data_IF_306771709476
#
_entry.id   IF_306771709476
#
_cell.length_a   1.000
_cell.length_b   1.000
_cell.length_c   1.000
_cell.angle_alpha   90.00
_cell.angle_beta   90.00
_cell.angle_gamma   90.00
#
_symmetry.space_group_name_H-M   'P 1'
#
loop_
_entity.id
_entity.type
_entity.pdbx_description
1 polymer ?
#
# COMPACT_ATOMS: atom_id res chain seq x y z
N UNK A 1 14.46 -33.13 20.95
CA UNK A 1 14.79 -32.52 20.46
C UNK A 1 14.05 -31.31 19.67
N UNK A 2 14.61 -29.89 19.50
CA UNK A 2 14.02 -28.64 18.80
C UNK A 2 13.98 -29.21 17.25
N UNK A 3 12.87 -29.21 16.96
CA UNK A 3 12.40 -29.25 15.44
C UNK A 3 13.48 -28.62 14.94
N UNK A 4 13.29 -29.03 13.87
CA UNK A 4 15.12 -28.86 12.65
C UNK A 4 14.55 -27.07 12.30
N UNK A 5 13.58 -26.86 12.19
CA UNK A 5 13.00 -25.23 11.87
C UNK A 5 13.36 -24.83 13.31
N UNK A 6 13.08 -24.90 14.56
CA UNK A 6 13.56 -24.32 15.49
C UNK A 6 15.06 -23.53 15.55
N UNK A 7 15.69 -24.66 15.20
CA UNK A 7 17.45 -24.81 15.03
C UNK A 7 18.08 -23.58 13.97
N UNK A 8 17.09 -23.61 12.93
CA UNK A 8 17.29 -22.81 11.30
C UNK A 8 16.54 -21.58 12.21
N UNK A 9 16.06 -21.09 12.81
CA UNK A 9 15.08 -19.98 12.79
C UNK A 9 16.22 -19.05 13.95
N UNK A 10 16.41 -19.96 14.89
CA UNK A 10 17.86 -19.29 15.80
C UNK A 10 18.73 -19.04 14.95
N UNK A 11 19.40 -19.40 13.98
CA UNK A 11 21.10 -19.86 13.39
C UNK A 11 21.01 -18.84 12.58
N UNK A 12 19.66 -18.56 11.73
CA UNK A 12 19.65 -17.23 11.05
C UNK A 12 19.62 -15.99 11.22
N UNK A 13 19.22 -15.56 12.71
CA UNK A 13 19.50 -14.37 13.39
C UNK A 13 20.71 -14.77 14.39
N UNK A 14 22.03 -15.52 13.92
CA UNK A 14 22.83 -15.44 14.81
C UNK A 14 24.01 -14.13 14.48
N UNK A 15 24.74 -13.86 15.70
CA UNK A 15 25.61 -12.87 15.04
C UNK A 15 26.62 -13.05 13.65
N UNK A 16 26.93 -13.95 14.53
CA UNK A 16 28.04 -14.39 13.09
C UNK A 16 27.28 -14.84 11.79
N UNK A 17 27.75 -13.93 11.01
CA UNK A 17 27.31 -14.29 9.24
C UNK A 17 27.57 -15.14 9.31
N UNK A 18 28.62 -15.80 8.73
CA UNK A 18 28.90 -17.53 8.33
C UNK A 18 27.81 -18.64 8.89
N UNK A 19 27.59 -18.00 10.18
CA UNK A 19 26.26 -19.43 10.67
C UNK A 19 24.88 -18.94 10.15
N UNK A 20 24.67 -17.40 9.47
CA UNK A 20 23.35 -17.13 8.74
C UNK A 20 23.72 -17.33 7.33
N UNK A 21 24.67 -17.44 6.58
CA UNK A 21 25.11 -18.12 5.30
C UNK A 21 24.68 -19.31 5.43
N UNK A 22 25.04 -20.48 5.83
CA UNK A 22 24.60 -21.48 6.41
C UNK A 22 23.41 -21.77 6.34
N UNK A 23 23.33 -20.94 7.18
CA UNK A 23 21.72 -21.09 7.54
C UNK A 23 20.64 -20.97 5.99
N UNK A 24 20.76 -19.85 5.97
CA UNK A 24 19.93 -18.93 4.36
C UNK A 24 20.25 -20.27 3.42
N UNK A 25 21.26 -21.04 2.76
CA UNK A 25 21.33 -22.09 2.32
C UNK A 25 20.95 -23.06 2.97
N UNK A 26 21.13 -23.20 3.56
CA UNK A 26 20.03 -24.72 4.55
C UNK A 26 18.82 -24.34 4.27
N UNK A 27 18.16 -23.92 4.41
CA UNK A 27 16.75 -23.01 4.54
C UNK A 27 16.08 -23.46 3.01
N UNK A 28 16.60 -23.16 2.23
CA UNK A 28 16.24 -23.46 0.17
C UNK A 28 16.02 -25.15 0.29
N UNK A 29 17.04 -25.98 1.30
CA UNK A 29 17.37 -27.17 0.57
C UNK A 29 15.64 -27.57 1.72
N UNK A 30 15.37 -27.17 2.44
CA UNK A 30 14.09 -27.66 3.39
C UNK A 30 12.63 -27.76 2.24
N UNK A 31 12.45 -26.31 1.86
CA UNK A 31 11.55 -25.49 0.80
C UNK A 31 10.17 -26.04 1.03
N UNK A 32 9.74 -25.17 2.31
CA UNK A 32 8.72 -25.12 2.83
C UNK A 32 8.47 -23.73 2.74
N UNK A 33 7.27 -23.50 3.08
CA UNK A 33 6.98 -22.01 3.65
C UNK A 33 7.38 -21.57 4.72
N UNK A 34 7.42 -22.46 5.81
CA UNK A 34 7.96 -21.87 7.29
C UNK A 34 9.44 -21.67 6.71
N UNK A 35 9.87 -22.66 6.36
CA UNK A 35 11.31 -22.45 5.76
C UNK A 35 12.14 -20.98 5.25
N UNK A 36 10.99 -20.34 3.95
CA UNK A 36 11.15 -18.81 3.42
C UNK A 36 11.18 -17.93 4.60
N UNK A 37 9.88 -17.90 5.55
CA UNK A 37 9.82 -16.97 6.20
C UNK A 37 11.01 -16.78 6.81
N UNK A 38 11.54 -18.26 7.59
CA UNK A 38 12.73 -18.29 8.51
C UNK A 38 13.58 -17.43 7.46
N UNK A 39 13.74 -17.96 6.26
CA UNK A 39 14.83 -17.27 5.29
C UNK A 39 14.94 -15.83 5.12
N UNK A 40 14.16 -15.33 5.43
CA UNK A 40 13.69 -13.73 5.01
C UNK A 40 14.56 -12.94 6.39
N UNK A 41 14.21 -13.46 7.42
CA UNK A 41 14.72 -13.07 8.56
C UNK A 41 16.13 -12.86 8.57
N UNK A 42 17.06 -13.88 7.27
CA UNK A 42 18.94 -13.24 7.33
C UNK A 42 18.61 -11.93 7.20
N UNK A 43 17.37 -11.39 6.26
CA UNK A 43 18.02 -9.45 6.08
C UNK A 43 17.61 -8.97 7.31
N UNK A 44 17.09 -9.41 8.18
CA UNK A 44 17.14 -8.44 9.31
C UNK A 44 18.20 -7.85 10.55
N UNK A 45 19.39 -8.54 9.95
CA UNK A 45 20.75 -7.65 10.31
C UNK A 45 21.22 -7.78 8.70
N UNK A 46 22.60 -7.04 9.20
CA UNK A 46 23.42 -6.33 7.68
C UNK A 46 24.00 -7.77 6.81
N UNK A 47 24.16 -7.70 5.99
CA UNK A 47 24.48 -8.25 5.00
C UNK A 47 25.66 -7.94 4.13
N UNK A 48 26.76 -8.72 4.51
CA UNK A 48 27.86 -8.52 3.84
C UNK A 48 27.96 -9.22 2.14
N UNK A 49 28.67 -9.37 1.79
CA UNK A 49 28.56 -8.85 0.15
C UNK A 49 28.31 -10.69 0.24
N UNK A 50 28.94 -12.04 0.82
CA UNK A 50 28.76 -13.40 0.60
C UNK A 50 27.41 -13.76 0.75
N UNK A 51 27.09 -13.03 2.10
CA UNK A 51 25.59 -13.39 3.15
C UNK A 51 24.57 -12.93 1.76
N UNK A 52 25.29 -11.86 1.31
CA UNK A 52 24.20 -10.98 0.23
C UNK A 52 23.78 -12.01 -1.13
N UNK A 53 24.73 -13.14 -1.51
CA UNK A 53 24.98 -13.62 -2.44
C UNK A 53 24.15 -14.81 -2.52
N UNK A 54 24.66 -15.62 -1.27
CA UNK A 54 23.76 -16.87 -0.19
C UNK A 54 22.40 -16.45 -0.48
N UNK A 55 21.73 -15.14 0.56
CA UNK A 55 20.80 -15.03 0.54
C UNK A 55 19.92 -14.82 -0.60
N UNK A 56 20.16 -14.57 -1.60
CA UNK A 56 19.26 -14.08 -2.91
C UNK A 56 19.36 -15.34 -3.79
N UNK A 57 20.46 -16.08 -4.04
CA UNK A 57 20.48 -17.19 -4.35
C UNK A 57 19.47 -18.19 -3.78
N UNK A 58 19.46 -18.01 -2.52
CA UNK A 58 18.35 -18.94 -1.83
C UNK A 58 17.25 -18.73 -2.00
N UNK A 59 16.60 -17.66 -2.06
CA UNK A 59 15.52 -17.19 -2.36
C UNK A 59 14.99 -17.06 -4.08
N UNK A 60 16.03 -17.17 -4.38
CA UNK A 60 15.70 -17.48 -6.31
C UNK A 60 15.97 -18.83 -6.48
N UNK A 61 15.70 -19.93 -5.41
CA UNK A 61 15.89 -21.23 -5.96
C UNK A 61 14.64 -21.42 -6.24
N UNK A 62 14.56 -23.04 -7.00
CA UNK A 62 13.12 -23.54 -7.55
C UNK A 62 12.27 -23.81 -6.00
N UNK A 63 12.74 -24.49 -5.14
CA UNK A 63 12.18 -24.55 -3.85
C UNK A 63 11.58 -23.86 -3.28
N UNK A 64 11.93 -22.41 -3.06
CA UNK A 64 11.82 -21.16 -2.69
C UNK A 64 10.81 -20.24 -3.28
N UNK A 65 10.80 -20.58 -4.88
CA UNK A 65 9.90 -19.80 -5.58
C UNK A 65 8.92 -20.14 -5.54
N UNK A 66 8.29 -21.39 -5.81
CA UNK A 66 7.16 -21.96 -5.87
C UNK A 66 6.04 -21.33 -4.50
N UNK A 67 6.57 -20.88 -3.40
CA UNK A 67 6.06 -20.52 -1.78
C UNK A 67 5.96 -18.69 -2.35
N UNK A 68 6.58 -18.19 -2.69
CA UNK A 68 6.99 -16.68 -3.38
C UNK A 68 6.06 -16.46 -4.63
N UNK A 69 6.26 -16.58 -5.87
CA UNK A 69 6.16 -16.62 -7.02
C UNK A 69 4.31 -16.51 -7.01
N UNK A 70 4.12 -15.20 -6.79
CA UNK A 70 2.60 -14.75 -7.06
C UNK A 70 1.52 -14.87 -6.10
N UNK A 71 2.38 -15.04 -4.88
CA UNK A 71 1.87 -14.65 -3.23
C UNK A 71 2.36 -13.38 -2.89
N UNK A 72 1.26 -12.61 -2.39
CA UNK A 72 1.27 -11.09 -2.42
C UNK A 72 1.89 -11.16 -0.87
N UNK A 73 1.81 -12.07 -0.07
CA UNK A 73 2.56 -12.11 1.27
C UNK A 73 4.31 -11.56 0.67
N UNK A 74 4.53 -12.29 0.26
CA UNK A 74 6.28 -12.07 0.02
C UNK A 74 6.22 -11.04 -1.35
N UNK A 75 5.89 -10.09 -1.52
CA UNK A 75 5.80 -9.07 -2.80
C UNK A 75 7.26 -8.35 -2.56
N UNK A 76 7.94 -8.47 -1.32
CA UNK A 76 9.54 -7.90 -0.99
C UNK A 76 10.12 -8.66 -2.16
N UNK A 77 10.15 -10.28 -1.94
CA UNK A 77 11.04 -11.34 -2.97
C UNK A 77 11.40 -10.65 -4.20
N UNK A 78 10.35 -10.69 -5.35
CA UNK A 78 10.57 -10.19 -6.23
C UNK A 78 11.56 -9.00 -6.64
N UNK A 79 11.46 -7.89 -5.84
CA UNK A 79 12.38 -6.76 -5.52
C UNK A 79 14.02 -6.74 -5.15
N UNK A 80 13.69 -7.81 -3.91
CA UNK A 80 15.21 -8.42 -3.48
C UNK A 80 15.85 -8.84 -4.74
N UNK A 81 15.26 -10.10 -5.70
CA UNK A 81 16.03 -10.43 -6.58
C UNK A 81 16.09 -9.54 -7.31
N UNK A 82 15.13 -8.73 -8.16
CA UNK A 82 15.45 -7.51 -9.56
C UNK A 82 17.08 -6.72 -8.69
N UNK A 83 17.28 -6.64 -7.49
CA UNK A 83 18.32 -5.68 -7.70
C UNK A 83 18.76 -5.61 -5.55
N UNK A 84 20.16 -6.88 -5.75
CA UNK A 84 20.54 -7.41 -4.28
C UNK A 84 20.81 -6.42 -3.49
N UNK A 85 21.77 -5.22 -4.04
CA UNK A 85 22.03 -4.43 -3.29
C UNK A 85 20.72 -3.35 -2.41
N UNK A 86 19.41 -3.48 -2.73
CA UNK A 86 18.31 -2.86 -2.52
C UNK A 86 17.60 -3.75 -0.93
N UNK A 87 18.13 -4.90 -0.72
CA UNK A 87 17.82 -5.55 0.38
C UNK A 87 18.10 -4.98 1.54
N UNK A 88 19.19 -4.44 1.39
CA UNK A 88 19.59 -3.75 2.39
C UNK A 88 19.32 -1.87 2.76
N UNK A 89 18.34 -1.95 1.53
CA UNK A 89 17.04 -0.48 2.24
C UNK A 89 15.56 -1.06 2.92
N UNK A 90 15.73 -2.48 2.97
CA UNK A 90 14.56 -2.62 3.78
C UNK A 90 15.08 -3.23 4.94
N UNK A 91 16.02 -3.36 5.14
CA UNK A 91 16.62 -3.57 6.94
C UNK A 91 16.44 -2.65 7.83
N UNK A 92 15.89 -3.20 9.01
CA UNK A 92 15.04 -2.37 10.25
C UNK A 92 16.72 -0.92 10.74
N UNK A 93 16.40 -0.70 10.53
CA UNK A 93 17.08 0.56 11.60
C UNK A 93 17.90 0.13 12.55
N UNK A 94 18.98 1.13 13.09
CA UNK A 94 19.37 0.79 14.29
C UNK A 94 18.06 1.22 15.11
N UNK A 95 18.00 0.34 16.27
CA UNK A 95 16.99 0.98 17.32
C UNK A 95 18.24 1.55 18.39
N UNK A 96 17.34 2.62 19.32
CA UNK A 96 17.73 3.25 20.17
C UNK A 96 18.02 2.15 21.87
N UNK A 97 18.79 2.23 22.80
CA UNK A 97 18.76 1.35 23.68
C UNK A 97 17.31 1.22 23.97
N UNK A 98 15.87 1.77 24.37
CA UNK A 98 15.04 1.73 24.72
C UNK A 98 14.27 0.64 24.01
N UNK A 99 14.66 0.48 22.51
CA UNK A 99 14.31 -0.19 21.22
C UNK A 99 14.56 -1.63 21.91
N UNK A 100 15.95 -1.68 21.89
CA UNK A 100 16.64 -2.54 22.40
C UNK A 100 15.85 -3.26 23.45
N UNK A 101 15.71 -2.17 24.63
CA UNK A 101 15.26 -3.29 25.90
C UNK A 101 13.54 -3.27 25.55
N UNK A 102 12.77 -2.84 24.81
CA UNK A 102 11.53 -3.13 24.46
C UNK A 102 11.44 -4.53 23.68
N UNK A 103 12.49 -4.76 22.95
CA UNK A 103 12.34 -6.24 22.11
C UNK A 103 12.93 -7.28 22.89
N UNK A 104 13.51 -7.10 24.34
CA UNK A 104 13.51 -8.62 25.01
C UNK A 104 12.36 -8.55 25.91
N UNK A 105 11.39 -8.20 25.79
CA UNK A 105 10.24 -8.52 26.63
C UNK A 105 9.48 -9.53 26.53
N UNK A 106 9.05 -10.31 27.30
CA UNK A 106 8.56 -11.89 26.99
C UNK A 106 7.16 -11.44 26.25
N UNK A 107 7.05 -12.81 25.61
CA UNK A 107 5.93 -12.26 24.80
C UNK A 107 5.98 -11.90 23.25
N UNK A 108 6.97 -10.83 23.51
CA UNK A 108 6.79 -10.35 21.91
C UNK A 108 6.92 -10.66 20.70
N UNK A 109 5.50 -10.18 20.10
CA UNK A 109 5.51 -10.62 18.54
C UNK A 109 5.98 -9.31 17.73
N UNK A 110 6.63 -9.72 16.57
CA UNK A 110 6.90 -9.33 15.66
C UNK A 110 5.98 -9.33 13.91
N UNK A 111 5.53 -8.37 13.67
CA UNK A 111 4.30 -8.08 12.67
C UNK A 111 5.39 -7.67 11.61
N UNK A 112 5.32 -8.01 10.26
CA UNK A 112 5.61 -7.31 9.16
C UNK A 112 4.72 -7.44 8.28
N UNK A 113 4.84 -6.22 7.87
CA UNK A 113 3.51 -5.17 6.99
C UNK A 113 4.13 -4.47 5.96
N UNK A 114 4.24 -4.61 4.90
CA UNK A 114 4.62 -4.35 3.62
C UNK A 114 4.02 -3.90 2.88
N UNK A 115 3.54 -2.63 1.91
CA UNK A 115 3.12 -2.30 0.69
C UNK A 115 2.99 -3.55 -0.23
N UNK A 116 2.21 -3.84 -0.82
CA UNK A 116 2.63 -4.46 -1.88
C UNK A 116 2.88 -3.58 -3.36
N UNK A 117 3.42 -3.72 -4.21
CA UNK A 117 4.47 -2.76 -4.99
C UNK A 117 3.06 -2.89 -6.37
N UNK A 118 2.63 -1.20 -6.52
CA UNK A 118 1.74 -1.30 -7.76
C UNK A 118 0.30 -1.16 -6.99
N UNK A 119 -0.02 -1.93 -6.13
CA UNK A 119 -1.52 -2.50 -5.75
C UNK A 119 -1.92 -2.00 -4.89
N UNK A 120 -1.35 -0.71 -4.09
CA UNK A 120 -2.58 -0.14 -2.51
C UNK A 120 -3.04 -0.96 -1.80
N UNK A 121 -2.00 -1.59 -1.37
CA UNK A 121 -2.99 -2.73 -0.21
C UNK A 121 -1.53 -3.25 0.28
N UNK A 122 -1.93 -3.47 1.47
CA UNK A 122 -0.94 -4.32 2.64
C UNK A 122 -0.63 -5.63 2.37
N UNK A 123 0.55 -6.13 2.53
CA UNK A 123 1.04 -7.99 2.09
C UNK A 123 0.41 -8.26 3.26
N UNK A 124 -0.48 -7.88 4.87
CA UNK A 124 -0.94 -8.74 5.67
C UNK A 124 -2.50 -7.47 6.03
N UNK A 125 -3.57 -8.16 5.37
CA UNK A 125 -4.52 -7.50 5.88
C UNK A 125 -5.11 -8.14 7.03
N UNK A 126 -4.55 -9.04 7.20
CA UNK A 126 -5.48 -9.95 8.64
C UNK A 126 -4.27 -9.88 9.29
N UNK A 127 -4.20 -9.42 10.65
CA UNK A 127 -3.20 -9.56 12.21
C UNK A 127 -3.77 -10.30 12.52
N UNK A 128 -2.71 -11.20 13.84
CA UNK A 128 -3.71 -11.30 15.16
C UNK A 128 -2.69 -10.97 15.97
N UNK A 129 -3.11 -10.22 17.14
CA UNK A 129 -2.35 -9.98 18.55
C UNK A 129 -3.03 -10.39 20.10
N UNK A 130 -2.41 -11.06 21.35
CA UNK A 130 -3.05 -11.26 22.26
C UNK A 130 -3.38 -9.47 23.19
N UNK A 131 -4.57 -9.55 23.95
CA UNK A 131 -4.52 -8.25 24.56
C UNK A 131 -3.57 -8.21 25.34
N UNK A 132 -3.14 -6.72 25.12
CA UNK A 132 -1.54 -6.14 25.90
C UNK A 132 -0.50 -6.71 25.96
N UNK A 133 -0.83 -7.69 24.44
CA UNK A 133 1.02 -7.94 24.16
C UNK A 133 1.80 -7.18 23.50
N UNK A 134 3.28 -7.28 23.82
CA UNK A 134 4.07 -6.10 23.48
C UNK A 134 4.30 -6.75 21.67
N UNK A 135 4.15 -5.82 20.59
CA UNK A 135 4.12 -5.35 19.45
C UNK A 135 5.19 -4.74 18.80
N UNK A 136 5.91 -5.89 18.01
CA UNK A 136 7.03 -4.69 17.45
C UNK A 136 6.50 -5.22 15.96
N UNK A 137 5.90 -3.67 15.01
CA UNK A 137 5.88 -3.85 13.92
C UNK A 137 6.93 -3.12 13.05
N UNK A 138 7.33 -3.71 12.37
CA UNK A 138 8.21 -3.42 10.81
C UNK A 138 7.19 -3.20 9.63
N UNK A 139 7.27 -2.32 9.38
CA UNK A 139 6.55 -1.24 8.16
C UNK A 139 7.16 -1.52 7.65
N UNK A 140 7.42 -1.36 6.14
CA UNK A 140 7.90 -1.40 4.73
C UNK A 140 7.16 -0.98 3.43
N UNK A 141 7.81 0.32 2.57
CA UNK A 141 7.58 0.66 1.90
C UNK A 141 8.04 0.40 0.41
N UNK A 142 7.97 -0.56 -0.55
CA UNK A 142 8.68 -0.65 -1.62
C UNK A 142 8.01 -0.25 -3.10
N UNK A 143 6.83 0.68 -3.00
CA UNK A 143 6.14 1.44 -3.92
C UNK A 143 6.30 2.40 -4.23
N UNK A 144 6.14 2.52 -5.33
CA UNK A 144 6.37 4.22 -5.85
C UNK A 144 5.63 5.25 -5.73
N UNK A 145 4.99 4.93 -4.76
CA UNK A 145 4.08 5.92 -3.82
C UNK A 145 4.12 6.01 -2.16
N UNK A 146 3.90 7.57 -1.74
CA UNK A 146 4.44 7.27 -0.60
C UNK A 146 2.97 6.47 0.91
N UNK A 147 3.72 5.94 1.92
CA UNK A 147 2.28 5.19 2.40
C UNK A 147 3.03 5.26 3.91
N UNK A 148 2.07 5.44 4.23
CA UNK A 148 1.97 5.30 6.33
C UNK A 148 1.25 3.92 6.83
N UNK A 149 1.16 3.32 7.87
CA UNK A 149 0.36 2.36 8.41
C UNK A 149 0.27 3.06 9.96
N UNK A 150 -1.62 3.24 10.20
CA UNK A 150 -2.06 3.84 11.17
C UNK A 150 -3.37 3.00 11.76
N UNK A 151 -3.20 2.84 12.81
CA UNK A 151 -4.03 1.57 14.00
C UNK A 151 -5.01 2.65 14.33
N UNK A 152 -6.28 2.29 14.45
CA UNK A 152 -7.61 3.11 14.62
C UNK A 152 -8.41 2.64 15.99
N UNK A 153 -9.20 2.93 16.68
CA UNK A 153 -10.09 2.35 17.30
C UNK A 153 -11.22 1.88 16.54
N UNK A 154 -11.93 0.99 16.93
CA UNK A 154 -13.13 0.33 16.42
C UNK A 154 -14.21 1.24 15.80
N UNK A 155 -14.25 1.34 14.68
CA UNK A 155 -15.92 2.41 14.54
C UNK A 155 -15.67 3.61 13.90
N UNK A 156 -14.15 3.48 14.00
CA UNK A 156 -13.09 5.28 13.28
C UNK A 156 -12.35 5.21 12.20
N UNK A 157 -12.45 4.26 11.30
CA UNK A 157 -11.59 3.99 10.28
C UNK A 157 -12.03 5.13 9.38
N UNK A 158 -13.24 5.20 8.85
CA UNK A 158 -13.94 6.17 7.82
C UNK A 158 -13.64 7.71 8.58
N UNK A 159 -13.61 7.87 9.67
CA UNK A 159 -13.66 9.07 9.94
C UNK A 159 -12.39 9.74 10.28
N UNK A 160 -11.50 9.03 10.15
CA UNK A 160 -9.83 9.06 10.01
C UNK A 160 -9.75 9.07 9.02
N UNK A 161 -9.81 8.79 8.13
CA UNK A 161 -9.89 8.70 6.38
C UNK A 161 -10.10 9.86 6.10
N UNK A 162 -11.11 10.14 6.21
CA UNK A 162 -11.93 11.64 5.69
C UNK A 162 -11.18 12.54 6.49
N UNK A 163 -10.46 12.80 7.54
CA UNK A 163 -9.97 13.82 8.21
C UNK A 163 -8.71 13.86 7.27
N UNK A 164 -7.81 12.42 7.37
CA UNK A 164 -6.47 12.55 6.59
C UNK A 164 -7.32 13.19 5.33
N UNK A 165 -8.13 13.29 4.09
CA UNK A 165 -8.36 13.70 3.35
C UNK A 165 -8.68 14.75 2.86
N UNK A 166 -9.09 15.69 4.03
CA UNK A 166 -10.05 16.92 4.12
C UNK A 166 -8.24 17.83 4.19
N UNK A 167 -7.08 16.79 5.04
CA UNK A 167 -6.20 17.59 5.04
C UNK A 167 -5.31 18.21 3.55
N UNK A 168 -5.29 17.87 2.42
CA UNK A 168 -4.95 17.81 1.26
C UNK A 168 -5.46 19.63 0.71
N UNK A 169 -6.73 20.12 1.17
CA UNK A 169 -6.90 21.77 1.06
C UNK A 169 -6.70 22.18 1.68
N UNK A 170 -5.43 22.22 2.60
CA UNK A 170 -4.30 23.29 3.15
C UNK A 170 -3.04 22.40 2.46
N UNK A 171 -2.56 23.29 1.65
CA UNK A 171 -1.04 23.54 0.32
C UNK A 171 0.07 23.09 1.48
N UNK A 172 -0.08 23.75 3.12
CA UNK A 172 0.83 23.39 3.84
C UNK A 172 0.99 21.78 4.79
N UNK A 173 0.31 21.39 4.04
CA UNK A 173 -0.02 19.76 4.55
C UNK A 173 1.04 18.80 3.79
N UNK A 174 0.93 19.57 2.31
CA UNK A 174 1.92 18.79 1.64
C UNK A 174 3.00 18.02 1.85
N UNK A 175 4.14 18.46 2.72
CA UNK A 175 4.80 17.42 3.00
C UNK A 175 4.37 16.69 4.20
N UNK A 176 3.36 16.50 5.02
CA UNK A 176 2.77 16.34 6.39
C UNK A 176 3.13 14.74 5.85
N UNK A 177 2.31 14.02 6.92
CA UNK A 177 2.58 12.47 7.11
C UNK A 177 0.74 12.03 7.08
N UNK A 178 0.27 13.01 6.99
CA UNK A 178 -0.93 13.45 6.57
C UNK A 178 -1.98 12.00 8.33
N UNK A 179 -1.43 12.72 8.83
CA UNK A 179 -1.82 12.08 10.27
C UNK A 179 -2.72 13.13 10.83
N UNK A 180 -4.12 13.20 10.75
CA UNK A 180 -5.23 14.18 10.92
C UNK A 180 -4.91 14.42 12.54
N UNK A 181 -5.45 15.76 12.88
CA UNK A 181 -5.73 16.03 14.06
C UNK A 181 -6.39 15.13 14.61
N UNK A 182 -6.74 14.42 15.93
CA UNK A 182 -7.45 13.62 16.69
C UNK A 182 -7.67 13.75 18.49
N UNK A 183 -8.35 14.62 18.51
CA UNK A 183 -8.46 15.58 20.11
C UNK A 183 -9.53 14.21 20.44
N UNK A 184 -9.91 13.52 20.16
CA UNK A 184 -10.81 12.33 20.97
C UNK A 184 -10.13 10.80 21.09
N UNK A 185 -8.91 11.48 20.34
CA UNK A 185 -7.55 9.65 20.74
C UNK A 185 -7.99 8.31 19.84
N UNK A 186 -8.79 8.86 18.68
CA UNK A 186 -9.28 7.41 18.01
C UNK A 186 -7.89 7.00 17.19
N UNK A 187 -6.89 7.71 16.94
CA UNK A 187 -5.61 6.91 16.53
C UNK A 187 -4.83 6.59 17.52
N UNK A 188 -4.53 5.25 17.20
CA UNK A 188 -3.61 4.27 18.92
C UNK A 188 -2.50 4.60 18.18
N UNK A 189 -2.11 3.84 17.49
CA UNK A 189 -0.63 4.18 16.93
C UNK A 189 -0.08 4.58 15.01
N UNK A 190 0.59 4.62 14.97
CA UNK A 190 0.63 4.98 13.31
C UNK A 190 2.39 5.10 12.94
N UNK A 191 2.95 5.07 12.13
CA UNK A 191 4.00 5.74 11.27
C UNK A 191 3.95 6.69 10.51
N UNK A 192 4.91 7.68 10.02
CA UNK A 192 4.82 8.29 9.37
C UNK A 192 5.14 7.79 8.12
N UNK A 193 5.06 8.78 7.19
CA UNK A 193 5.07 8.26 5.53
C UNK A 193 6.31 7.85 5.35
N UNK A 194 6.10 6.66 4.74
CA UNK A 194 7.76 6.21 4.35
C UNK A 194 7.42 5.86 2.63
N UNK A 195 8.83 6.18 1.83
CA UNK A 195 8.36 5.76 0.05
C UNK A 195 9.62 6.84 -0.65
N UNK A 196 9.40 6.72 -1.49
CA UNK A 196 10.28 7.34 -2.73
C UNK A 196 10.87 8.66 -2.28
N UNK A 197 9.56 9.43 -2.09
CA UNK A 197 9.65 10.90 -2.00
C UNK A 197 10.06 11.25 -0.50
N UNK A 198 10.38 10.09 0.73
CA UNK A 198 10.93 10.19 2.29
C UNK A 198 12.49 9.68 1.83
N UNK A 199 12.93 10.25 3.28
CA UNK A 199 14.64 9.32 3.41
C UNK A 199 14.34 8.03 3.91
N UNK A 200 13.54 7.24 3.65
CA UNK A 200 13.41 5.59 4.45
C UNK A 200 12.25 5.32 3.44
N UNK A 201 12.73 3.86 3.63
CA UNK A 201 11.56 2.91 2.72
C UNK A 201 10.92 2.15 4.40
N UNK A 202 11.75 2.03 5.46
CA UNK A 202 11.40 0.97 6.70
C UNK A 202 10.77 1.88 8.09
N UNK A 203 10.17 1.57 8.61
CA UNK A 203 9.81 1.94 10.02
C UNK A 203 9.72 0.89 10.48
N UNK A 204 10.14 1.29 11.95
CA UNK A 204 9.87 0.10 13.15
C UNK A 204 8.81 0.82 14.12
N UNK A 205 7.87 0.64 14.51
CA UNK A 205 6.82 0.76 15.28
C UNK A 205 6.96 -0.43 16.66
N UNK A 206 7.22 0.13 17.97
CA UNK A 206 7.16 -0.33 19.36
C UNK A 206 6.01 -0.13 19.94
N UNK A 207 5.24 -0.99 20.28
CA UNK A 207 3.78 -0.64 20.99
C UNK A 207 3.64 -1.76 21.86
N UNK A 208 2.26 -1.67 22.81
CA UNK A 208 1.27 -2.41 23.82
C UNK A 208 0.29 -2.91 22.94
N UNK A 209 -0.13 -3.84 22.72
CA UNK A 209 -1.77 -4.04 21.67
C UNK A 209 -2.80 -3.62 22.97
N UNK A 210 -3.80 -3.52 22.42
CA UNK A 210 -4.85 -2.88 23.28
C UNK A 210 -5.47 -3.68 23.80
N UNK A 211 -5.88 -3.45 25.09
CA UNK A 211 -6.25 -4.40 26.57
C UNK A 211 -7.66 -5.03 25.90
N UNK A 212 -8.48 -4.35 25.56
CA UNK A 212 -9.73 -4.43 25.52
C UNK A 212 -10.10 -5.31 23.97
N UNK A 213 -10.36 -6.93 23.84
CA UNK A 213 -10.31 -7.66 22.62
C UNK A 213 -10.93 -7.41 21.37
N UNK A 214 -10.80 -6.71 20.62
CA UNK A 214 -11.58 -6.30 19.43
C UNK A 214 -11.25 -6.76 18.00
N UNK A 215 -11.83 -5.91 16.72
CA UNK A 215 -11.44 -5.81 15.85
C UNK A 215 -10.54 -4.21 15.99
N UNK A 216 -9.50 -3.81 15.76
CA UNK A 216 -9.11 -2.54 15.39
C UNK A 216 -8.47 -2.44 13.70
N UNK A 217 -9.27 -1.56 12.95
CA UNK A 217 -8.45 -1.35 11.43
C UNK A 217 -7.55 -0.81 11.95
N UNK A 218 -6.56 -1.06 10.93
CA UNK A 218 -5.38 -0.16 9.91
C UNK A 218 -5.54 0.39 8.81
N UNK A 219 -5.13 1.26 8.88
CA UNK A 219 -5.45 2.03 7.41
C UNK A 219 -3.85 2.40 6.85
N UNK A 220 -3.60 3.14 5.79
CA UNK A 220 -2.72 4.12 4.84
C UNK A 220 -3.62 5.59 5.05
N UNK A 221 -3.41 6.67 5.75
CA UNK A 221 -4.31 8.29 5.68
C UNK A 221 -3.33 8.72 4.69
N UNK A 222 -2.47 7.92 3.18
CA UNK A 222 -2.08 8.93 2.62
C UNK A 222 -3.17 9.29 1.35
N UNK A 223 -4.22 10.69 1.07
CA UNK A 223 -5.26 10.76 0.71
C UNK A 223 -5.22 9.77 -0.68
N UNK A 224 -6.96 9.64 -0.26
CA UNK A 224 -7.25 8.64 -1.04
C UNK A 224 -7.15 7.12 -0.67
N UNK A 225 -5.79 6.95 0.03
CA UNK A 225 -5.68 5.42 -0.12
C UNK A 225 -6.17 4.46 0.94
N UNK A 226 -7.18 5.30 1.91
CA UNK A 226 -7.71 4.59 3.40
C UNK A 226 -8.86 3.59 2.44
N UNK A 227 -9.48 3.93 1.71
CA UNK A 227 -10.49 3.48 0.61
C UNK A 227 -10.62 1.88 0.25
N UNK A 228 -8.95 1.72 0.19
CA UNK A 228 -8.86 0.16 -0.30
C UNK A 228 -7.63 -0.10 0.37
N UNK A 229 -6.54 0.63 0.69
CA UNK A 229 -5.27 0.20 1.64
C UNK A 229 -5.47 0.08 3.07
N UNK A 230 -6.55 -1.02 3.89
CA UNK A 230 -6.58 -0.91 4.63
C UNK A 230 -6.65 -2.60 5.28
N UNK A 231 -6.81 -2.57 6.64
CA UNK A 231 -6.76 -4.10 7.16
C UNK A 231 -7.17 -4.07 8.41
N UNK A 232 -6.91 -5.51 9.53
CA UNK A 232 -7.60 -5.56 10.69
C UNK A 232 -6.47 -6.25 11.74
N UNK A 233 -6.46 -5.45 13.29
CA UNK A 233 -5.98 -6.00 13.84
C UNK A 233 -6.40 -7.20 14.83
N UNK A 234 -6.97 -8.32 14.80
CA UNK A 234 -7.73 -8.70 15.81
C UNK A 234 -6.96 -9.35 17.27
N UNK A 235 -7.14 -8.33 17.94
CA UNK A 235 -6.93 -8.55 19.63
C UNK A 235 -7.79 -9.04 20.14
N UNK A 236 -7.42 -10.33 20.61
CA UNK A 236 -7.87 -11.85 21.17
C UNK A 236 -7.59 -12.01 22.88
N UNK A 237 -8.10 -12.32 23.53
CA UNK A 237 -7.15 -13.38 24.94
C UNK A 237 -6.52 -14.60 24.94
N UNK A 238 -6.94 -15.42 23.24
CA UNK A 238 -6.82 -16.81 23.00
C UNK A 238 -5.82 -16.65 21.92
N UNK A 239 -5.04 -17.55 22.52
CA UNK A 239 -4.48 -17.76 20.45
C UNK A 239 -5.28 -17.97 19.21
N UNK A 240 -5.09 -17.46 18.04
CA UNK A 240 -5.57 -17.67 16.93
C UNK A 240 -5.11 -18.15 16.21
N UNK A 241 -5.75 -19.64 15.18
CA UNK A 241 -5.38 -19.97 14.28
C UNK A 241 -5.32 -19.46 13.50
N UNK A 242 -4.64 -19.48 12.14
CA UNK A 242 -4.32 -18.62 11.08
C UNK A 242 -5.61 -19.19 9.90
N UNK A 243 -6.41 -19.92 10.19
CA UNK A 243 -7.57 -20.19 9.34
C UNK A 243 -9.07 -19.87 10.26
N UNK A 244 -8.92 -19.07 11.85
CA UNK A 244 -9.82 -18.87 12.47
C UNK A 244 -9.69 -17.62 11.79
N UNK A 245 -8.56 -16.58 11.79
CA UNK A 245 -8.31 -15.67 10.97
C UNK A 245 -8.77 -14.94 9.76
N UNK A 246 -8.54 -15.88 8.85
CA UNK A 246 -8.89 -15.92 8.22
C UNK A 246 -10.85 -15.92 7.55
N UNK A 247 -11.29 -17.19 8.51
CA UNK A 247 -12.71 -17.26 8.49
C UNK A 247 -13.76 -16.16 9.18
N UNK A 248 -13.26 -15.81 10.63
CA UNK A 248 -13.89 -15.04 11.35
C UNK A 248 -13.76 -13.43 11.24
N UNK A 249 -12.77 -12.69 10.88
CA UNK A 249 -11.89 -11.65 10.54
C UNK A 249 -12.60 -10.98 9.45
N UNK A 250 -14.02 -10.73 9.20
CA UNK A 250 -14.27 -9.92 7.98
C UNK A 250 -13.52 -8.06 8.77
N UNK A 251 -12.86 -7.87 7.17
CA UNK A 251 -12.63 -6.61 7.00
C UNK A 251 -13.93 -5.60 6.51
N UNK A 252 -13.88 -4.81 7.91
CA UNK A 252 -15.56 -4.53 7.44
C UNK A 252 -15.63 -3.55 5.69
N UNK A 253 -16.81 -4.05 4.90
CA UNK A 253 -16.95 -3.55 3.87
C UNK A 253 -16.34 -3.80 2.37
N UNK A 254 -15.61 -4.90 2.27
CA UNK A 254 -15.74 -6.17 1.32
C UNK A 254 -16.74 -6.84 0.79
N UNK A 255 -17.20 -6.58 -0.39
CA UNK A 255 -18.33 -6.72 -1.28
C UNK A 255 -17.85 -8.02 -2.21
N UNK A 256 -17.02 -7.63 -3.04
CA UNK A 256 -16.55 -8.41 -4.15
C UNK A 256 -15.24 -7.92 -4.91
N UNK A 257 -14.64 -8.35 -4.97
CA UNK A 257 -13.84 -8.08 -6.18
C UNK A 257 -14.22 -8.21 -7.51
N UNK A 258 -14.58 -7.08 -7.91
CA UNK A 258 -15.55 -6.72 -9.37
C UNK A 258 -14.31 -7.40 -10.82
N UNK A 259 -14.83 -8.25 -11.84
CA UNK A 259 -13.99 -8.06 -12.82
C UNK A 259 -15.12 -7.68 -14.13
N UNK A 260 -14.29 -7.74 -15.16
CA UNK A 260 -15.43 -7.06 -16.31
C UNK A 260 -15.95 -8.26 -16.85
N UNK A 261 -15.64 -9.46 -16.54
CA UNK A 261 -16.46 -10.51 -16.67
C UNK A 261 -18.14 -10.08 -16.27
N UNK A 262 -18.13 -9.80 -14.75
CA UNK A 262 -19.37 -9.50 -14.48
C UNK A 262 -20.46 -8.66 -14.56
N UNK A 263 -19.75 -7.96 -15.51
CA UNK A 263 -20.94 -6.79 -16.31
C UNK A 263 -20.29 -7.31 -18.14
N UNK A 264 -21.00 -8.39 -18.51
CA UNK A 264 -21.02 -8.69 -20.05
C UNK A 264 -21.88 -7.62 -20.23
N UNK A 265 -23.58 -7.84 -19.99
CA UNK A 265 -24.74 -6.37 -20.54
C UNK A 265 -24.21 -5.56 -19.49
N UNK A 266 -23.80 -4.74 -19.97
CA UNK A 266 -24.49 -2.87 -19.40
C UNK A 266 -25.23 -2.58 -20.42
N UNK A 267 -26.42 -2.33 -19.32
CA UNK A 267 -27.42 -1.40 -19.47
C UNK A 267 -27.57 -0.08 -18.29
N UNK A 268 -26.68 1.24 -19.02
CA UNK A 268 -26.61 2.42 -18.05
C UNK A 268 -27.45 3.17 -18.30
N UNK A 269 -28.74 3.26 -17.09
CA UNK A 269 -29.71 3.56 -17.00
C UNK A 269 -29.88 5.41 -17.16
N UNK A 270 -30.54 6.05 -18.00
CA UNK A 270 -30.74 7.70 -17.88
C UNK A 270 -32.02 8.22 -17.13
N UNK A 271 -32.44 7.06 -16.41
CA UNK A 271 -33.37 8.11 -15.69
C UNK A 271 -32.55 8.63 -14.01
N UNK A 272 -33.11 9.75 -13.44
CA UNK A 272 -33.08 10.90 -13.13
C UNK A 272 -32.32 10.25 -11.27
N UNK A 273 -33.60 9.18 -10.97
CA UNK A 273 -33.37 8.51 -9.56
C UNK A 273 -31.98 7.96 -9.81
N UNK A 274 -32.27 7.22 -10.92
CA UNK A 274 -30.26 5.96 -11.16
C UNK A 274 -29.05 7.13 -11.22
N UNK A 275 -29.57 8.22 -12.11
CA UNK A 275 -28.57 9.62 -11.32
C UNK A 275 -28.38 10.07 -10.51
N UNK A 276 -29.36 10.53 -9.40
CA UNK A 276 -29.35 10.47 -8.51
C UNK A 276 -28.51 9.48 -7.37
N UNK A 277 -28.80 8.46 -7.26
CA UNK A 277 -27.87 7.26 -6.82
C UNK A 277 -26.91 7.15 -6.82
N UNK A 278 -26.57 7.64 -8.33
CA UNK A 278 -25.18 7.41 -8.70
C UNK A 278 -23.96 8.63 -8.05
N UNK A 279 -24.81 9.72 -7.87
CA UNK A 279 -24.53 10.56 -7.46
C UNK A 279 -24.13 10.18 -5.75
N UNK A 280 -24.57 9.46 -4.75
CA UNK A 280 -24.35 8.71 -3.95
C UNK A 280 -23.11 7.54 -3.82
N UNK A 281 -23.33 6.89 -4.67
CA UNK A 281 -22.09 6.00 -5.41
C UNK A 281 -20.72 6.62 -5.94
N UNK A 282 -21.17 7.81 -6.33
CA UNK A 282 -19.21 8.39 -6.29
C UNK A 282 -19.02 9.12 -5.17
N UNK A 283 -19.64 9.61 -4.38
CA UNK A 283 -18.97 10.03 -2.99
C UNK A 283 -18.64 8.94 -2.07
N UNK A 284 -19.57 7.84 -1.71
CA UNK A 284 -19.12 6.59 -1.16
C UNK A 284 -17.71 5.93 -1.67
N UNK A 285 -17.99 6.18 -3.20
CA UNK A 285 -16.41 5.46 -3.67
C UNK A 285 -15.12 6.77 -3.46
N UNK A 286 -15.62 7.72 -2.54
CA UNK A 286 -14.62 8.69 -2.34
C UNK A 286 -14.09 9.51 -3.92
N UNK A 287 -14.56 9.42 -5.45
CA UNK A 287 -13.63 9.99 -6.08
C UNK A 287 -13.89 11.27 -6.42
N UNK A 288 -14.74 11.76 -5.80
CA UNK A 288 -14.76 13.36 -5.85
C UNK A 288 -12.78 13.96 -4.75
N UNK A 289 -12.33 13.22 -4.33
CA UNK A 289 -11.23 13.43 -3.40
C UNK A 289 -10.04 13.57 -4.37
N UNK A 290 -10.70 12.76 -5.30
CA UNK A 290 -9.25 13.25 -6.44
C UNK A 290 -9.66 13.71 -7.83
N UNK A 291 -10.57 13.70 -8.76
CA UNK A 291 -11.55 14.25 -9.19
C UNK A 291 -12.90 15.58 -9.36
N UNK A 292 -12.15 16.20 -10.01
CA UNK A 292 -13.65 17.06 -10.19
C UNK A 292 -14.95 16.64 -10.85
N UNK A 293 -16.03 16.89 -10.48
CA UNK A 293 -17.50 16.78 -11.43
C UNK A 293 -18.10 17.95 -11.18
N UNK A 294 -18.05 18.86 -12.44
CA UNK A 294 -19.02 19.63 -12.51
C UNK A 294 -18.76 21.34 -11.20
N UNK A 295 -17.11 21.43 -11.75
CA UNK A 295 -16.84 22.35 -10.85
C UNK A 295 -16.56 21.93 -8.92
N UNK A 296 -16.84 20.78 -9.39
CA UNK A 296 -16.64 20.01 -7.47
C UNK A 296 -15.41 18.90 -7.35
N UNK A 297 -15.14 19.31 -6.06
CA UNK A 297 -13.71 18.14 -5.95
C UNK A 297 -12.80 18.72 -6.05
N UNK A 298 -11.72 17.50 -6.04
CA UNK A 298 -10.41 17.76 -6.08
C UNK A 298 -9.84 17.65 -7.61
N UNK A 299 -9.00 18.71 -8.17
CA UNK A 299 -7.89 18.16 -9.41
C UNK A 299 -6.72 17.57 -9.24
N UNK A 300 -6.69 15.95 -8.79
CA UNK A 300 -5.45 15.36 -8.53
C UNK A 300 -6.05 14.69 -9.71
N UNK A 301 -6.97 13.80 -10.54
CA UNK A 301 -7.35 13.30 -11.32
C UNK A 301 -7.76 13.82 -12.59
N UNK A 302 -8.21 13.45 -13.35
CA UNK A 302 -8.75 14.35 -14.28
C UNK A 302 -10.32 14.60 -14.40
N UNK A 303 -10.61 15.96 -14.92
CA UNK A 303 -12.04 16.45 -14.36
C UNK A 303 -12.96 15.64 -15.06
N UNK A 304 -13.73 14.85 -14.53
CA UNK A 304 -14.74 13.85 -15.04
C UNK A 304 -16.22 14.52 -15.93
N UNK A 305 -16.76 15.21 -15.74
CA UNK A 305 -17.79 16.44 -16.23
C UNK A 305 -17.76 16.29 -17.44
N UNK A 306 -17.05 15.90 -18.38
CA UNK A 306 -17.13 15.46 -19.72
C UNK A 306 -16.49 14.33 -20.01
N UNK A 307 -16.55 13.44 -18.73
CA UNK A 307 -16.13 11.87 -19.26
C UNK A 307 -16.44 10.81 -20.32
N UNK A 308 -17.92 11.14 -20.19
CA UNK A 308 -19.02 10.20 -21.46
C UNK A 308 -18.43 10.95 -22.83
N UNK A 309 -17.94 12.05 -23.46
CA UNK A 309 -17.30 12.16 -24.67
C UNK A 309 -16.17 11.10 -24.87
N UNK A 310 -15.15 10.99 -24.11
CA UNK A 310 -14.19 9.96 -24.24
C UNK A 310 -14.53 8.37 -23.59
N UNK A 311 -15.59 8.07 -23.04
CA UNK A 311 -15.72 6.88 -22.26
C UNK A 311 -17.17 6.63 -22.20
N UNK A 312 -17.67 5.46 -22.70
CA UNK A 312 -19.38 5.16 -21.79
C UNK A 312 -19.58 3.62 -21.68
N UNK A 313 -20.26 3.22 -20.98
CA UNK A 313 -20.90 1.74 -20.49
C UNK A 313 -19.68 1.18 -20.39
N UNK A 314 -19.37 0.34 -21.12
CA UNK A 314 -18.34 -1.02 -20.72
C UNK A 314 -17.28 -0.25 -20.49
N UNK A 315 -16.67 0.92 -21.38
CA UNK A 315 -15.52 1.19 -21.46
C UNK A 315 -15.43 2.31 -20.62
N UNK A 316 -16.11 3.09 -19.75
CA UNK A 316 -15.90 3.49 -18.88
C UNK A 316 -15.91 2.68 -17.28
N UNK A 317 -16.68 1.87 -17.43
CA UNK A 317 -16.19 0.61 -16.70
C UNK A 317 -15.14 0.20 -16.08
N UNK A 318 -14.25 -0.39 -17.49
CA UNK A 318 -12.70 -0.41 -17.59
C UNK A 318 -12.04 0.27 -16.82
N UNK A 319 -12.64 1.91 -17.04
CA UNK A 319 -11.11 2.20 -16.97
C UNK A 319 -11.31 2.79 -15.34
N UNK A 320 -12.32 2.53 -14.59
CA UNK A 320 -12.31 2.23 -13.24
C UNK A 320 -12.02 1.08 -12.25
N UNK A 321 -12.07 -0.11 -12.95
CA UNK A 321 -11.89 -1.51 -12.79
C UNK A 321 -10.50 -1.47 -13.21
N UNK A 322 -9.97 -1.35 -13.78
CA UNK A 322 -8.71 -1.36 -14.59
C UNK A 322 -8.10 0.01 -15.15
N UNK A 323 -7.87 0.65 -14.11
CA UNK A 323 -7.55 2.34 -14.48
C UNK A 323 -6.03 2.17 -15.05
N UNK A 324 -5.12 1.32 -14.73
CA UNK A 324 -4.16 0.81 -15.27
C UNK A 324 -3.69 0.56 -16.71
N UNK A 325 -5.22 0.28 -17.35
CA UNK A 325 -5.09 -0.08 -18.79
C UNK A 325 -5.07 0.82 -19.77
N UNK A 326 -5.65 2.26 -19.42
CA UNK A 326 -5.37 3.53 -19.62
C UNK A 326 -4.85 4.40 -19.24
N UNK A 327 -3.36 5.16 -19.11
CA UNK A 327 -3.10 6.48 -18.39
C UNK A 327 -2.82 7.33 -19.01
N UNK A 328 -3.69 8.41 -18.71
CA UNK A 328 -3.21 9.61 -19.79
C UNK A 328 -2.17 10.75 -19.43
N UNK A 329 -1.19 10.55 -20.62
CA UNK A 329 0.52 11.31 -20.10
C UNK A 329 0.50 12.16 -18.71
N UNK A 330 0.03 12.88 -18.60
CA UNK A 330 -0.29 14.34 -17.13
C UNK A 330 -0.07 13.27 -16.20
N UNK A 331 -0.54 12.16 -16.18
CA UNK A 331 -0.93 11.37 -14.68
C UNK A 331 0.17 10.13 -14.70
N UNK A 332 0.95 9.94 -15.98
CA UNK A 332 2.14 8.77 -15.90
C UNK A 332 3.51 9.00 -14.87
N UNK A 333 3.52 8.20 -14.08
CA UNK A 333 4.31 8.79 -12.92
C UNK A 333 6.35 8.04 -13.74
N UNK A 334 6.87 8.51 -13.07
CA UNK A 334 7.85 8.52 -13.99
C UNK A 334 9.29 8.08 -12.80
N UNK A 335 9.73 7.41 -12.37
CA UNK A 335 10.66 6.72 -11.49
C UNK A 335 12.18 7.25 -11.69
N UNK A 336 13.08 7.94 -11.42
CA UNK A 336 14.41 7.99 -11.63
C UNK A 336 15.25 7.78 -10.29
N UNK A 337 16.14 6.57 -10.89
CA UNK A 337 17.15 6.66 -9.79
C UNK A 337 18.83 7.68 -10.76
N UNK A 338 19.36 8.22 -9.79
CA UNK A 338 20.04 9.51 -9.95
C UNK A 338 21.69 8.61 -9.64
N UNK A 339 22.96 8.77 -9.98
CA UNK A 339 23.69 8.31 -9.80
C UNK A 339 24.86 8.43 -8.53
N UNK A 340 24.17 8.98 -7.81
CA UNK A 340 24.51 9.15 -5.99
C UNK A 340 23.32 8.21 -5.51
N UNK A 341 22.73 7.13 -5.85
CA UNK A 341 21.71 6.93 -5.43
C UNK A 341 20.35 7.37 -4.93
N UNK A 342 20.04 8.79 -5.00
CA UNK A 342 18.82 9.23 -4.81
C UNK A 342 17.78 8.69 -5.97
N UNK A 343 16.53 7.86 -5.29
CA UNK A 343 15.46 7.33 -5.67
C UNK A 343 14.18 8.69 -5.59
N UNK A 344 13.66 9.16 -6.90
CA UNK A 344 12.71 10.03 -6.99
C UNK A 344 11.25 9.54 -7.71
N UNK A 345 10.42 9.76 -7.29
CA UNK A 345 8.93 9.90 -8.22
C UNK A 345 7.85 11.33 -8.34
N UNK A 346 7.71 11.36 -9.66
CA UNK A 346 6.23 11.86 -9.58
C UNK A 346 5.85 12.10 -11.13
N UNK A 347 5.09 12.84 -11.48
CA UNK A 347 4.36 13.03 -12.91
C UNK A 347 5.44 13.85 -13.96
N UNK A 348 5.84 13.83 -14.89
CA UNK A 348 6.60 14.29 -15.75
C UNK A 348 5.85 15.28 -16.20
N UNK A 349 6.86 16.29 -15.89
CA UNK A 349 5.69 18.11 -16.13
C UNK A 349 6.57 18.50 -17.40
N UNK A 350 7.77 18.34 -17.78
CA UNK A 350 8.23 18.61 -19.21
C UNK A 350 9.80 18.18 -18.86
N UNK A 351 10.08 17.91 -20.14
CA UNK A 351 11.58 17.52 -20.74
C UNK A 351 12.08 18.33 -21.79
N UNK A 352 13.38 18.53 -21.74
CA UNK A 352 14.36 19.42 -22.39
C UNK A 352 15.96 18.21 -22.56
N UNK A 353 16.73 18.66 -24.20
CA UNK A 353 17.95 18.00 -24.13
C UNK A 353 18.85 17.72 -22.60
N UNK A 354 18.73 18.73 -21.59
CA UNK A 354 19.28 18.73 -20.84
C UNK A 354 18.76 18.04 -19.12
N UNK A 355 17.71 18.63 -18.56
CA UNK A 355 16.97 18.49 -17.83
C UNK A 355 15.74 17.75 -17.88
N UNK A 356 15.06 16.90 -16.65
CA UNK A 356 13.47 16.49 -16.69
C UNK A 356 13.29 17.18 -15.36
N UNK A 357 12.12 17.74 -15.08
CA UNK A 357 11.30 18.36 -14.13
C UNK A 357 9.86 17.10 -13.80
N UNK A 358 9.96 16.69 -12.60
CA UNK A 358 9.06 16.09 -11.97
C UNK A 358 8.25 16.96 -10.79
N UNK A 359 6.78 16.46 -10.68
CA UNK A 359 6.56 16.88 -10.00
C UNK A 359 6.05 15.84 -9.09
N UNK A 360 6.87 15.39 -7.67
CA UNK A 360 7.04 14.48 -6.94
C UNK A 360 5.69 14.43 -6.39
N UNK A 361 4.61 15.42 -5.85
CA UNK A 361 3.57 15.36 -5.52
C UNK A 361 2.41 16.61 -6.47
N UNK A 362 1.24 15.18 -6.47
CA UNK A 362 -0.07 15.88 -6.40
C UNK A 362 -0.40 17.29 -5.73
N UNK A 363 -0.28 16.93 -4.71
CA UNK A 363 -0.78 18.01 -3.45
C UNK A 363 0.08 19.05 -3.47
N UNK A 364 1.32 19.23 -3.97
CA UNK A 364 1.91 20.59 -4.19
C UNK A 364 2.38 20.58 -5.67
N UNK A 365 1.77 21.13 -6.29
CA UNK A 365 1.19 21.46 -7.42
C UNK A 365 2.47 22.02 -7.84
N UNK A 366 2.83 23.28 -7.52
CA UNK A 366 4.30 24.46 -7.56
C UNK A 366 5.55 23.73 -7.03
N UNK A 367 5.26 22.57 -6.37
CA UNK A 367 7.19 21.80 -6.02
C UNK A 367 7.40 21.24 -7.69
N UNK A 368 8.23 21.61 -7.85
CA UNK A 368 8.91 21.03 -9.06
C UNK A 368 10.16 20.66 -9.04
N UNK A 369 10.81 19.35 -9.27
CA UNK A 369 11.81 18.70 -8.98
C UNK A 369 12.73 18.77 -10.04
N UNK A 370 13.59 19.42 -10.48
CA UNK A 370 14.60 19.19 -11.67
C UNK A 370 15.59 18.46 -11.50
N UNK A 371 15.83 17.33 -12.14
CA UNK A 371 17.19 16.56 -12.37
C UNK A 371 17.47 16.50 -13.79
N UNK A 372 19.11 16.84 -13.72
CA UNK A 372 19.79 16.94 -14.94
C UNK A 372 19.88 15.50 -15.88
N UNK A 373 19.85 15.24 -16.43
CA UNK A 373 19.76 13.99 -17.73
C UNK A 373 21.39 13.34 -17.08
N UNK A 374 22.23 13.97 -17.18
CA UNK A 374 23.76 13.05 -16.95
C UNK A 374 23.42 13.13 -15.17
N UNK A 375 22.99 13.12 -14.83
CA UNK A 375 23.12 12.39 -13.05
C UNK A 375 22.31 11.34 -12.98
N UNK A 376 21.18 11.27 -14.23
CA UNK A 376 19.94 9.95 -14.08
C UNK A 376 20.60 8.68 -14.49
N UNK A 377 20.82 7.64 -13.60
CA UNK A 377 21.32 6.17 -13.54
C UNK A 377 20.13 5.56 -14.51
N UNK A 378 18.63 5.57 -13.81
CA UNK A 378 17.64 4.66 -14.76
C UNK A 378 16.55 5.97 -14.72
N UNK A 379 15.40 5.52 -15.56
CA UNK A 379 14.55 5.81 -15.77
C UNK A 379 13.70 5.22 -16.57
N UNK A 380 12.78 5.06 -15.52
CA UNK A 380 11.49 4.19 -15.46
C UNK A 380 10.02 4.71 -15.78
N UNK A 381 9.30 4.57 -16.71
CA UNK A 381 7.91 4.92 -16.59
C UNK A 381 7.13 4.08 -15.69
N UNK A 382 5.98 3.97 -14.97
CA UNK A 382 5.14 3.63 -14.09
C UNK A 382 3.80 2.59 -15.17
N UNK A 383 3.58 1.35 -15.14
CA UNK A 383 3.01 1.06 -16.12
C UNK A 383 1.57 0.89 -15.39
N UNK A 384 1.92 1.69 -13.92
CA UNK A 384 0.61 1.57 -13.27
C UNK A 384 0.25 3.18 -13.16
N UNK A 385 -1.26 2.83 -12.56
CA UNK A 385 -2.05 4.41 -12.40
C UNK A 385 -1.89 4.74 -10.97
N UNK A 386 -1.82 5.77 -10.64
CA UNK A 386 -2.09 6.33 -9.47
C UNK A 386 -3.70 6.11 -8.69
N UNK A 387 -4.37 6.13 -10.01
CA UNK A 387 -5.80 5.56 -9.53
C UNK A 387 -5.76 4.27 -8.91
N UNK A 388 -6.22 3.91 -7.84
CA UNK A 388 -6.25 2.51 -6.99
C UNK A 388 -6.98 1.97 -7.97
N UNK A 389 -7.05 0.61 -8.11
CA UNK A 389 -7.91 -0.88 -8.46
C UNK A 389 -8.82 -0.83 -6.88
N UNK A 390 -9.69 -1.18 -7.16
CA UNK A 390 -11.01 -2.20 -6.06
C UNK A 390 -11.70 -0.89 -5.73
N UNK A 391 -11.49 0.42 -5.77
CA UNK A 391 -13.07 1.33 -5.89
C UNK A 391 -14.46 0.93 -5.81
N UNK A 392 -14.26 0.17 -6.21
CA UNK A 392 -15.74 -0.23 -6.31
C UNK A 392 -15.94 -1.45 -5.63
N UNK A 393 -14.93 -2.18 -4.37
CA UNK A 393 -15.08 -3.75 -4.02
C UNK A 393 -16.53 -3.53 -2.85
N UNK A 394 -17.06 -2.39 -2.31
CA UNK A 394 -17.42 -2.13 -1.49
C UNK A 394 -19.26 -2.08 -1.93
N UNK A 395 -19.15 -1.62 -3.03
CA UNK A 395 -20.32 -1.31 -3.88
C UNK A 395 -21.26 -2.89 -4.36
N UNK A 396 -22.39 -2.98 -4.25
CA UNK A 396 -23.14 -4.12 -4.90
C UNK A 396 -23.50 -3.35 -6.46
N UNK A 397 -23.67 -4.77 -7.43
CA UNK A 397 -23.63 -4.36 -8.96
C UNK A 397 -24.43 -3.35 -9.56
N UNK A 398 -25.66 -2.81 -8.87
CA UNK A 398 -26.72 -1.96 -9.12
C UNK A 398 -26.27 -0.20 -8.99
N UNK A 399 -25.52 -0.12 -7.50
CA UNK A 399 -24.85 0.47 -6.98
C UNK A 399 -23.52 1.54 -8.05
N UNK A 400 -22.84 0.29 -8.71
CA UNK A 400 -21.95 0.75 -9.73
C UNK A 400 -22.89 0.77 -11.23
N UNK A 401 -23.81 0.16 -11.84
CA UNK A 401 -24.69 0.99 -12.94
C UNK A 401 -24.97 1.88 -12.66
N UNK A 402 -25.77 2.64 -11.53
CA UNK A 402 -26.09 3.85 -11.08
C UNK A 402 -24.74 5.15 -11.15
N UNK A 403 -23.77 4.72 -10.32
CA UNK A 403 -22.59 5.16 -10.87
C UNK A 403 -22.05 5.62 -12.11
N UNK A 404 -22.32 4.81 -13.21
CA UNK A 404 -22.01 4.82 -14.62
C UNK A 404 -23.19 5.94 -14.90
N UNK A 405 -24.32 6.06 -14.93
CA UNK A 405 -25.64 6.68 -14.69
C UNK A 405 -24.79 8.22 -14.56
N UNK A 406 -24.41 8.42 -13.28
CA UNK A 406 -23.80 9.35 -13.11
C UNK A 406 -22.96 10.22 -14.05
N UNK A 407 -21.83 9.74 -13.82
CA UNK A 407 -20.97 9.82 -14.48
C UNK A 407 -21.05 10.33 -16.23
N UNK A 408 -21.98 9.07 -16.93
CA UNK A 408 -22.31 9.65 -18.33
C UNK A 408 -23.49 10.80 -18.41
N UNK A 409 -23.91 11.35 -17.24
CA UNK A 409 -24.72 12.35 -16.97
C UNK A 409 -23.82 14.27 -16.79
N UNK A 410 -22.69 13.48 -16.65
CA UNK A 410 -21.41 14.62 -16.27
C UNK A 410 -21.58 15.25 -15.09
N UNK A 411 -22.43 14.58 -13.86
CA UNK A 411 -22.54 15.20 -12.33
C UNK A 411 -24.05 16.04 -12.46
N UNK A 412 -25.03 15.42 -13.92
CA UNK A 412 -26.18 16.56 -13.50
C UNK A 412 -27.59 15.61 -13.25
N UNK A 413 -27.64 15.82 -12.57
CA UNK A 413 -29.54 15.37 -12.00
C UNK A 413 -30.53 16.20 -12.90
N UNK A 414 -30.79 16.21 -13.98
CA UNK A 414 -32.12 16.34 -14.60
C UNK A 414 -31.92 17.99 -15.50
N UNK A 415 -30.35 18.64 -16.35
CA UNK A 415 -30.75 19.58 -17.07
C UNK A 415 -29.95 19.29 -18.54
N UNK A 416 -30.87 18.89 -19.09
CA UNK A 416 -30.52 18.41 -20.53
C UNK A 416 -30.01 19.88 -21.35
N UNK A 417 -28.84 19.90 -21.60
CA UNK A 417 -28.42 21.11 -22.23
C UNK A 417 -29.45 21.58 -23.48
N UNK A 418 -29.89 22.22 -23.56
CA UNK A 418 -31.04 22.44 -24.92
C UNK A 418 -29.79 23.25 -26.11
#
# INVERSE_FOLDING_TARGET
MPDAHDLLAQAVSDKNPFVRLESAIAASWFGTQEALDVLLRVADQPLGDHLRYAFVCSLGSENMRRHWEGNTRYALVPVMLRDARKVESFLEPPGSAKDAEFDLQKDLVTLRIACIPEQMRFTEEKVSVKAGQPVKLIFTNPDATDHNWVLVQPGFMDQVGMAANEMVKNPKNARSDFIPKDPDHHILQYTPLIGPSRNSKVNVLRFIAPKEPGIYPYLCTFPGHWVVMNGALWVTNDEVSEEDLQQNLSIPIFVKDWQMADFEAIQVSKDEHAIMRGMKSFLDAQCHQCHQMDGRGIELGPDLSNVSERFRGKDLLQQILKPSSHIDEPYRLVRVETKEGEEWSGNLVDENEQRIRLRPSLFAPDELLSLRKNQIKTRETSAVSPMPEGMLSTMDRQAILDLLAYLEAGGHAGHQKQ
#
